data_IF_005699450626
#
_entry.id   IF_005699450626
#
_cell.length_a   1.000
_cell.length_b   1.000
_cell.length_c   1.000
_cell.angle_alpha   90.00
_cell.angle_beta   90.00
_cell.angle_gamma   90.00
#
_symmetry.space_group_name_H-M   'P 1'
#
loop_
_entity.id
_entity.type
_entity.pdbx_description
1 polymer ?
#
# COMPACT_ATOMS: atom_id res chain seq x y z
N UNK A 1 5.66 11.70 -3.52
CA UNK A 1 6.02 12.26 -1.81
C UNK A 1 6.67 13.34 -1.78
N UNK A 2 7.93 13.26 -2.31
CA UNK A 2 9.15 14.59 -1.83
C UNK A 2 8.66 15.83 -2.56
N UNK A 3 8.27 15.28 -3.99
CA UNK A 3 7.68 16.41 -5.00
C UNK A 3 6.62 17.46 -4.88
N UNK A 4 5.59 17.14 -3.86
CA UNK A 4 4.73 17.79 -2.89
C UNK A 4 4.71 17.62 -1.50
N UNK A 5 5.66 17.37 -1.15
CA UNK A 5 6.01 17.79 0.49
C UNK A 5 7.51 18.21 0.51
N UNK A 6 8.25 18.97 0.08
CA UNK A 6 9.63 19.38 -0.04
C UNK A 6 10.24 19.53 0.98
N UNK A 7 9.94 19.67 2.21
CA UNK A 7 10.06 19.64 3.65
C UNK A 7 10.60 18.03 3.76
N UNK A 8 10.39 16.95 2.71
CA UNK A 8 10.85 15.60 3.46
C UNK A 8 12.43 15.37 3.14
N UNK A 9 13.14 14.99 3.91
CA UNK A 9 14.49 14.83 3.47
C UNK A 9 14.78 13.33 2.88
N UNK A 10 14.15 12.73 3.89
CA UNK A 10 14.46 10.88 3.53
C UNK A 10 12.79 10.22 3.06
N UNK A 11 12.34 9.72 2.53
CA UNK A 11 11.75 8.39 1.92
C UNK A 11 12.20 6.96 2.29
N UNK A 12 12.04 6.65 3.06
CA UNK A 12 12.30 4.47 2.61
C UNK A 12 10.74 4.23 2.44
N UNK A 13 11.21 2.65 1.77
CA UNK A 13 10.18 1.87 1.33
C UNK A 13 10.46 0.39 1.90
N UNK A 14 9.82 0.16 2.91
CA UNK A 14 10.38 -1.71 3.08
C UNK A 14 8.97 -2.43 2.75
N UNK A 15 9.52 -3.55 2.13
CA UNK A 15 8.65 -4.40 2.12
C UNK A 15 8.65 -5.78 2.76
N UNK A 16 8.38 -7.00 3.14
CA UNK A 16 8.31 -7.80 4.16
C UNK A 16 8.16 -9.09 3.04
N UNK A 17 9.34 -9.75 3.04
CA UNK A 17 9.29 -10.73 1.94
C UNK A 17 9.21 -12.32 3.23
N UNK A 18 8.64 -13.17 2.92
CA UNK A 18 8.60 -14.41 3.60
C UNK A 18 9.66 -15.41 3.07
N UNK A 19 9.93 -16.35 4.09
CA UNK A 19 11.24 -16.89 4.17
C UNK A 19 10.68 -18.07 2.66
N UNK A 20 9.76 -18.28 2.18
CA UNK A 20 9.46 -19.08 0.98
C UNK A 20 9.82 -18.63 -0.01
N UNK A 21 10.35 -17.12 -0.22
CA UNK A 21 10.56 -16.52 -1.54
C UNK A 21 12.01 -17.02 -1.49
N UNK A 22 13.04 -17.16 -0.79
CA UNK A 22 14.33 -17.29 -0.79
C UNK A 22 14.36 -18.50 -1.76
N UNK A 23 14.23 -19.48 -1.68
CA UNK A 23 14.33 -20.51 -2.72
C UNK A 23 14.26 -19.91 -4.45
N UNK A 24 13.17 -19.04 -4.63
CA UNK A 24 12.42 -18.56 -5.97
C UNK A 24 13.80 -17.47 -6.58
N UNK A 25 14.04 -16.48 -5.68
CA UNK A 25 15.09 -15.60 -6.03
C UNK A 25 16.46 -15.98 -6.47
N UNK A 26 16.49 -17.41 -5.47
CA UNK A 26 18.34 -17.89 -6.09
C UNK A 26 17.90 -18.65 -7.50
N UNK A 27 16.95 -19.25 -7.76
CA UNK A 27 16.53 -19.79 -8.94
C UNK A 27 16.29 -18.79 -10.18
N UNK A 28 15.98 -17.28 -9.58
CA UNK A 28 16.22 -16.26 -10.88
C UNK A 28 17.90 -15.63 -10.78
N UNK A 29 18.25 -15.54 -9.63
CA UNK A 29 19.94 -15.37 -9.60
C UNK A 29 20.44 -16.62 -10.47
N UNK A 30 20.10 -17.50 -10.64
CA UNK A 30 20.71 -18.92 -11.76
C UNK A 30 20.26 -18.65 -12.73
N UNK A 31 19.69 -17.70 -13.40
CA UNK A 31 19.05 -17.40 -14.63
C UNK A 31 17.79 -18.18 -14.99
N UNK A 32 17.24 -19.11 -13.97
CA UNK A 32 16.28 -19.75 -14.94
C UNK A 32 14.77 -19.08 -15.08
N UNK A 33 14.84 -17.73 -14.89
CA UNK A 33 13.98 -16.98 -15.73
C UNK A 33 14.36 -16.09 -16.97
N UNK A 34 15.34 -16.18 -17.17
CA UNK A 34 16.37 -15.27 -18.37
C UNK A 34 15.71 -15.51 -19.78
N UNK A 35 14.85 -16.59 -20.29
CA UNK A 35 14.26 -16.73 -21.25
C UNK A 35 12.88 -17.13 -21.58
N UNK A 36 12.14 -16.08 -22.34
CA UNK A 36 10.51 -16.07 -22.37
C UNK A 36 10.13 -17.31 -22.40
N UNK A 37 10.60 -18.70 -23.07
CA UNK A 37 9.73 -20.07 -23.01
C UNK A 37 9.99 -20.45 -21.70
N UNK A 38 11.02 -20.37 -21.13
CA UNK A 38 11.16 -21.19 -19.53
C UNK A 38 10.35 -20.10 -18.60
N UNK A 39 10.32 -18.84 -18.90
CA UNK A 39 9.62 -17.93 -17.59
C UNK A 39 7.92 -18.33 -17.98
N UNK A 40 7.69 -18.51 -19.27
CA UNK A 40 6.11 -19.00 -19.53
C UNK A 40 5.61 -20.02 -18.84
N UNK A 41 7.01 -21.32 -19.49
CA UNK A 41 6.43 -22.62 -18.41
C UNK A 41 6.31 -22.35 -17.49
N UNK A 42 7.01 -21.50 -16.63
CA UNK A 42 7.24 -21.26 -15.00
C UNK A 42 5.81 -20.98 -14.40
N UNK A 43 5.73 -19.86 -15.12
CA UNK A 43 4.24 -19.01 -15.01
C UNK A 43 2.81 -20.12 -14.81
N UNK A 44 3.07 -20.70 -16.08
CA UNK A 44 2.30 -21.82 -16.50
C UNK A 44 1.76 -23.10 -15.36
N UNK A 45 2.71 -23.31 -14.80
CA UNK A 45 3.22 -24.39 -13.84
C UNK A 45 2.68 -23.52 -12.08
N UNK A 46 3.14 -22.44 -11.98
CA UNK A 46 2.61 -21.88 -11.06
C UNK A 46 0.81 -21.66 -11.10
N UNK A 47 0.30 -21.27 -11.88
CA UNK A 47 -1.09 -21.27 -12.08
C UNK A 47 -1.74 -22.54 -11.42
N UNK A 48 -1.28 -23.82 -12.50
CA UNK A 48 -1.73 -24.69 -12.10
C UNK A 48 -1.75 -25.16 -10.72
N UNK A 49 -0.37 -25.06 -10.10
CA UNK A 49 -0.25 -25.16 -8.67
C UNK A 49 -1.68 -24.64 -7.74
N UNK A 50 -1.63 -23.25 -8.25
CA UNK A 50 -1.89 -21.85 -7.79
C UNK A 50 -3.92 -22.83 -7.47
N UNK A 51 -4.28 -22.85 -8.66
CA UNK A 51 -5.35 -23.55 -8.81
C UNK A 51 -5.70 -24.77 -8.10
N UNK A 52 -4.86 -25.64 -7.73
CA UNK A 52 -5.13 -26.84 -6.85
C UNK A 52 -4.97 -26.39 -5.13
N UNK A 53 -3.72 -25.80 -4.87
CA UNK A 53 -3.62 -25.29 -3.32
C UNK A 53 -3.95 -23.98 -2.84
N UNK A 54 -4.03 -23.07 -3.88
CA UNK A 54 -4.86 -21.72 -3.08
C UNK A 54 -5.55 -21.77 -2.17
N UNK A 55 -4.78 -20.76 -1.12
CA UNK A 55 -5.93 -21.00 -0.06
C UNK A 55 -7.26 -20.49 -0.49
N UNK A 56 -8.51 -20.93 0.39
CA UNK A 56 -9.26 -20.20 -0.13
C UNK A 56 -9.77 -18.54 0.36
N UNK A 57 -8.90 -18.26 1.17
CA UNK A 57 -8.84 -16.64 1.62
C UNK A 57 -7.75 -15.99 1.40
N UNK A 58 -7.41 -14.67 0.99
CA UNK A 58 -6.45 -14.20 0.49
C UNK A 58 -5.64 -13.97 1.93
N UNK A 59 -4.19 -14.00 1.95
CA UNK A 59 -3.61 -13.43 3.31
C UNK A 59 -4.05 -11.89 3.23
N UNK A 60 -4.08 -11.83 4.51
CA UNK A 60 -3.90 -10.21 5.17
C UNK A 60 -2.48 -9.46 5.16
N UNK A 61 -2.84 -8.73 4.17
CA UNK A 61 -1.78 -7.60 4.30
C UNK A 61 -1.72 -6.22 5.56
N UNK A 62 -0.60 -5.81 5.92
CA UNK A 62 -0.65 -4.57 7.13
C UNK A 62 0.64 -3.62 6.72
N UNK A 63 0.01 -2.45 6.47
CA UNK A 63 0.89 -0.85 5.78
C UNK A 63 0.94 -0.34 7.03
N UNK A 64 2.27 -0.07 7.52
CA UNK A 64 2.49 0.97 8.45
C UNK A 64 3.62 1.97 7.96
N UNK A 65 2.98 3.30 8.03
CA UNK A 65 3.98 4.72 7.55
C UNK A 65 4.47 5.07 9.22
N UNK A 66 5.52 5.41 8.96
CA UNK A 66 6.47 6.36 10.33
C UNK A 66 6.57 7.44 9.79
N UNK A 67 6.15 8.59 10.81
CA UNK A 67 6.50 10.02 9.93
C UNK A 67 7.54 10.59 11.11
N UNK A 68 8.51 10.82 10.74
CA UNK A 68 9.25 12.35 11.97
C UNK A 68 9.60 13.34 11.46
N UNK A 69 9.17 13.69 12.22
CA UNK A 69 9.21 15.93 12.60
C UNK A 69 9.45 16.75 13.49
N UNK A 70 9.58 17.81 13.18
CA UNK A 70 9.21 19.08 14.45
C UNK A 70 7.85 19.75 13.82
N UNK A 71 7.42 20.19 15.33
CA UNK A 71 6.38 20.94 15.88
C UNK A 71 6.60 21.26 16.95
N UNK A 72 5.88 22.56 16.46
CA UNK A 72 6.56 23.91 17.83
C UNK A 72 7.60 23.32 18.03
N UNK A 73 8.74 23.21 17.53
CA UNK A 73 10.31 23.08 17.96
C UNK A 73 10.66 21.84 18.85
N UNK A 74 9.77 21.05 18.62
CA UNK A 74 9.96 19.73 19.61
C UNK A 74 10.11 18.41 18.28
N UNK A 75 10.65 17.38 18.35
CA UNK A 75 10.91 16.12 17.75
C UNK A 75 9.55 15.35 18.10
N UNK A 76 8.98 15.28 17.30
CA UNK A 76 7.79 14.17 17.11
C UNK A 76 7.69 13.02 16.30
N UNK A 77 6.96 11.98 16.70
CA UNK A 77 7.09 10.27 15.79
C UNK A 77 6.31 9.99 15.59
N UNK A 78 5.40 10.10 14.61
CA UNK A 78 3.92 9.82 13.96
C UNK A 78 4.18 8.30 13.79
N UNK A 79 3.00 7.53 13.75
CA UNK A 79 3.02 6.00 13.24
C UNK A 79 1.68 6.20 13.04
N UNK A 80 1.16 5.26 11.43
CA UNK A 80 -0.23 5.08 11.51
C UNK A 80 0.55 3.48 10.67
N UNK A 81 -1.03 2.49 11.13
CA UNK A 81 -0.96 1.49 10.84
C UNK A 81 -1.99 0.90 10.34
N UNK A 82 -2.35 0.15 9.19
CA UNK A 82 -4.00 -0.25 8.63
C UNK A 82 -3.00 -2.06 8.30
N UNK A 83 -4.48 -2.89 8.33
CA UNK A 83 -4.37 -4.05 7.87
C UNK A 83 -5.65 -4.39 7.20
N UNK A 84 -5.47 -5.47 6.06
CA UNK A 84 -5.90 -4.93 5.28
C UNK A 84 -5.68 -6.21 3.87
N UNK A 85 -6.43 -6.88 3.09
CA UNK A 85 -6.36 -7.62 1.94
C UNK A 85 -5.84 -6.65 0.72
N UNK A 86 -4.58 -7.29 -0.04
CA UNK A 86 -4.26 -6.76 -0.81
C UNK A 86 -4.71 -6.15 -2.23
N UNK A 87 -5.87 -6.93 -2.57
CA UNK A 87 -6.82 -7.08 -3.44
C UNK A 87 -7.72 -5.57 -2.86
N UNK A 88 -8.39 -5.64 -1.92
CA UNK A 88 -9.50 -5.00 -1.67
C UNK A 88 -8.74 -3.61 -1.13
N UNK A 89 -7.59 -3.61 -0.28
CA UNK A 89 -7.11 -2.30 -0.24
C UNK A 89 -6.59 -1.45 -1.41
N UNK A 90 -5.98 -1.79 -2.64
CA UNK A 90 -6.42 -1.42 -3.72
C UNK A 90 -7.32 -0.81 -4.51
N UNK A 91 -8.25 -1.73 -4.63
CA UNK A 91 -9.39 -1.61 -5.06
C UNK A 91 -10.27 -0.99 -4.36
N UNK A 92 -10.38 -0.80 -3.51
CA UNK A 92 -11.16 0.23 -2.89
C UNK A 92 -10.29 1.77 -2.69
N UNK A 93 -8.77 1.70 -2.41
CA UNK A 93 -8.65 3.72 -2.74
C UNK A 93 -9.05 4.03 -4.09
N UNK A 94 -8.91 2.97 -5.24
CA UNK A 94 -9.29 3.50 -6.80
C UNK A 94 -10.16 4.19 -6.53
N UNK A 95 -11.83 2.77 -6.10
CA UNK A 95 -13.16 3.62 -5.98
C UNK A 95 -13.72 4.58 -5.23
N UNK A 96 -12.64 5.00 -3.99
CA UNK A 96 -12.33 6.13 -3.27
C UNK A 96 -12.09 6.98 -4.39
N UNK A 97 -11.34 7.17 -4.71
CA UNK A 97 -10.53 8.70 -5.54
C UNK A 97 -11.17 8.64 -6.62
N UNK A 98 -11.59 7.93 -7.73
CA UNK A 98 -12.37 7.95 -8.85
C UNK A 98 -13.76 8.66 -8.16
N UNK A 99 -14.18 8.52 -7.38
CA UNK A 99 -15.88 9.02 -6.69
C UNK A 99 -15.43 10.29 -6.40
N UNK A 100 -14.81 10.66 -5.52
CA UNK A 100 -13.58 12.03 -5.14
C UNK A 100 -13.61 12.82 -6.53
N UNK A 101 -12.84 12.26 -7.56
CA UNK A 101 -12.78 12.45 -8.93
C UNK A 101 -14.36 12.91 -9.59
N UNK A 102 -15.06 11.98 -9.65
CA UNK A 102 -16.33 12.34 -9.70
C UNK A 102 -17.30 13.65 -9.31
N UNK A 103 -16.92 13.70 -8.25
CA UNK A 103 -17.98 14.82 -7.38
C UNK A 103 -17.28 16.30 -7.48
N UNK A 104 -15.77 16.05 -7.74
CA UNK A 104 -14.93 17.21 -7.56
C UNK A 104 -14.21 17.91 -6.22
N UNK A 105 -13.99 16.73 -5.83
CA UNK A 105 -13.78 16.94 -3.82
C UNK A 105 -12.31 16.47 -3.93
N UNK A 106 -11.45 16.60 -5.49
CA UNK A 106 -9.67 17.01 -5.95
C UNK A 106 -9.72 18.63 -5.88
N UNK A 107 -8.95 18.74 -5.39
CA UNK A 107 -7.91 20.32 -5.66
C UNK A 107 -7.53 20.82 -6.95
N UNK A 108 -7.08 19.75 -7.05
CA UNK A 108 -6.25 20.16 -8.72
C UNK A 108 -7.23 19.70 -9.76
N UNK A 109 -7.36 20.68 -10.50
CA UNK A 109 -7.99 21.05 -11.76
C UNK A 109 -7.53 20.15 -12.89
N UNK A 110 -6.59 20.85 -13.26
CA UNK A 110 -5.59 20.13 -14.54
C UNK A 110 -4.65 19.32 -14.59
N UNK A 111 -3.80 18.24 -14.93
CA UNK A 111 -2.68 17.53 -15.21
C UNK A 111 -2.83 16.55 -14.54
N UNK A 112 -1.27 15.75 -14.02
CA UNK A 112 -1.02 14.40 -13.23
C UNK A 112 -0.86 14.71 -12.35
N UNK A 113 -1.65 14.02 -11.21
CA UNK A 113 -1.09 14.35 -10.22
C UNK A 113 -1.11 13.04 -9.34
N UNK A 114 -0.22 12.92 -8.36
CA UNK A 114 0.00 11.55 -7.50
C UNK A 114 -1.42 11.94 -6.41
N UNK A 115 -1.85 11.24 -5.69
CA UNK A 115 -3.28 11.75 -4.25
C UNK A 115 -2.75 12.48 -3.51
N UNK A 116 -1.41 12.14 -2.85
CA UNK A 116 -0.99 13.55 -1.97
C UNK A 116 -0.82 14.98 -2.84
N UNK A 117 -0.86 15.08 -3.90
CA UNK A 117 -0.41 16.45 -4.79
C UNK A 117 -2.64 16.60 -5.23
N UNK A 118 -3.34 15.97 -4.94
CA UNK A 118 -4.60 16.51 -5.52
C UNK A 118 -5.64 16.08 -4.97
N UNK A 119 -5.29 15.16 -3.77
CA UNK A 119 -6.41 14.80 -2.80
C UNK A 119 -6.57 15.18 -1.28
N UNK A 120 -7.40 15.63 -0.73
CA UNK A 120 -7.73 15.80 0.63
C UNK A 120 -7.42 14.40 1.43
N UNK A 121 -6.51 14.34 2.22
CA UNK A 121 -6.32 12.84 3.43
C UNK A 121 -7.64 12.20 3.74
N UNK A 122 -8.76 13.50 4.79
CA UNK A 122 -9.00 13.58 6.12
C UNK A 122 -10.63 12.50 5.54
N UNK A 123 -11.11 13.33 3.83
CA UNK A 123 -12.33 12.60 3.23
C UNK A 123 -11.58 11.45 2.82
N UNK A 124 -10.77 11.10 2.21
CA UNK A 124 -10.20 9.94 1.62
C UNK A 124 -10.24 9.17 2.83
N UNK A 125 -9.76 9.15 3.69
CA UNK A 125 -9.79 8.40 5.07
C UNK A 125 -10.81 8.01 5.57
N UNK A 126 -11.96 9.13 5.63
CA UNK A 126 -13.01 8.84 6.37
C UNK A 126 -13.60 7.43 5.76
N UNK A 127 -13.65 7.57 4.09
CA UNK A 127 -14.73 6.59 3.26
C UNK A 127 -13.89 5.20 3.77
N UNK A 128 -12.91 5.05 3.94
CA UNK A 128 -11.99 3.78 4.23
C UNK A 128 -12.66 2.44 5.62
N UNK A 129 -13.28 3.32 6.42
CA UNK A 129 -13.78 2.26 7.37
C UNK A 129 -15.06 1.60 6.61
N UNK A 130 -16.11 2.53 5.92
CA UNK A 130 -16.98 2.20 5.36
C UNK A 130 -16.88 0.69 4.31
N UNK A 131 -16.05 0.22 4.14
CA UNK A 131 -15.98 -1.17 3.30
C UNK A 131 -14.65 -1.75 4.36
N UNK A 132 -14.26 -1.74 5.70
CA UNK A 132 -13.96 -2.36 6.87
C UNK A 132 -12.58 -2.36 6.56
N UNK A 133 -11.84 -1.00 5.95
CA UNK A 133 -10.23 -0.67 6.15
C UNK A 133 -10.18 0.24 7.22
N UNK A 134 -9.53 -0.16 8.15
CA UNK A 134 -8.86 0.48 9.70
C UNK A 134 -7.57 1.23 9.77
N UNK A 135 -7.79 2.23 9.92
CA UNK A 135 -6.30 2.76 10.09
C UNK A 135 -5.61 3.57 11.78
N UNK A 136 -4.88 2.81 12.55
CA UNK A 136 -4.57 3.29 14.02
C UNK A 136 -3.03 4.22 14.13
N UNK A 137 -3.01 4.69 15.29
CA UNK A 137 -1.96 5.46 15.52
C UNK A 137 -1.37 4.58 16.39
N UNK A 138 -1.07 3.12 16.23
CA UNK A 138 -0.52 2.20 17.50
C UNK A 138 -0.03 1.15 16.61
N UNK A 139 0.81 0.00 17.27
CA UNK A 139 1.21 -0.72 16.55
C UNK A 139 0.48 -1.93 17.43
N UNK A 140 -0.55 -1.91 18.90
CA UNK A 140 -1.19 -2.77 19.25
C UNK A 140 -2.91 -2.87 18.45
N UNK A 141 -3.04 -1.77 17.59
CA UNK A 141 -4.18 -1.70 16.68
C UNK A 141 -5.16 -1.03 17.95
N UNK A 142 -5.15 -0.50 19.09
CA UNK A 142 -6.10 -0.04 19.89
C UNK A 142 -6.50 1.22 20.22
N UNK A 143 -5.78 2.41 19.45
CA UNK A 143 -6.33 3.74 18.94
C UNK A 143 -6.64 3.90 17.43
N UNK A 144 -7.64 3.75 16.80
CA UNK A 144 -8.09 4.49 15.71
C UNK A 144 -8.13 5.74 15.56
N UNK A 145 -7.49 6.07 13.97
CA UNK A 145 -7.30 7.33 13.95
C UNK A 145 -8.47 8.19 13.85
N UNK A 146 -9.07 9.19 14.74
CA UNK A 146 -10.10 10.31 14.72
C UNK A 146 -9.70 11.49 14.17
N UNK A 147 -8.36 11.93 13.97
CA UNK A 147 -8.09 13.20 13.29
C UNK A 147 -6.79 13.44 12.53
N UNK A 148 -7.01 13.78 11.32
CA UNK A 148 -5.81 13.57 10.44
C UNK A 148 -5.30 14.99 9.95
#
# INVERSE_FOLDING_TARGET
>A
MPRFIPEIKEVNFFMGFGHSTIPLVAATRNGMFDGRRRTAFAVHLADVLDRLFAPQRPSWGALRIDAWGSRNGAEEHHVLCGVGGMRDSTGLSLSIGTQMLARNEIFARHGVFAPEGCVEPKPFLDAMPAKGIMAFEDLRLTREITDV
#
